data_IF_377133447821
#
_entry.id   IF_377133447821
#
_cell.length_a   1.000
_cell.length_b   1.000
_cell.length_c   1.000
_cell.angle_alpha   90.00
_cell.angle_beta   90.00
_cell.angle_gamma   90.00
#
_symmetry.space_group_name_H-M   'P 1'
#
loop_
_entity.id
_entity.type
_entity.pdbx_description
1 polymer ?
#
# COMPACT_ATOMS: atom_id res chain seq x y z
N UNK A 1 22.30 29.80 -27.68
CA UNK A 1 21.80 29.02 -25.80
C UNK A 1 21.25 28.59 -25.74
N UNK A 2 21.35 26.91 -25.04
CA UNK A 2 20.59 26.00 -24.64
C UNK A 2 19.56 26.10 -23.46
N UNK A 3 18.37 25.95 -22.74
CA UNK A 3 17.71 26.23 -21.85
C UNK A 3 16.37 25.21 -22.05
N UNK A 4 16.86 24.16 -21.53
CA UNK A 4 15.99 22.74 -21.30
C UNK A 4 15.29 23.08 -20.22
N UNK A 5 13.73 23.01 -20.14
CA UNK A 5 13.03 22.60 -19.05
C UNK A 5 12.20 22.00 -19.14
N UNK A 6 12.50 21.05 -18.11
CA UNK A 6 11.90 19.97 -17.94
C UNK A 6 10.76 20.32 -16.47
N UNK A 7 9.73 20.02 -16.92
CA UNK A 7 8.57 20.20 -15.90
C UNK A 7 8.68 18.58 -15.41
N UNK A 8 9.18 18.17 -14.01
CA UNK A 8 9.14 17.29 -13.48
C UNK A 8 7.76 17.89 -11.98
N UNK A 9 6.32 17.55 -12.86
CA UNK A 9 5.44 17.65 -11.23
C UNK A 9 4.57 16.53 -11.13
N UNK A 10 5.57 15.84 -9.85
CA UNK A 10 4.78 15.01 -8.94
C UNK A 10 2.89 14.27 -9.55
N UNK A 11 3.09 13.02 -9.73
CA UNK A 11 2.20 11.96 -9.38
C UNK A 11 2.65 11.39 -8.34
N UNK A 12 2.14 11.73 -6.57
CA UNK A 12 2.15 11.54 -5.57
C UNK A 12 0.88 10.48 -5.45
N UNK A 13 1.03 9.50 -6.24
CA UNK A 13 -0.20 8.66 -6.12
C UNK A 13 -0.10 7.81 -4.57
N UNK A 14 -0.45 8.75 -3.78
CA UNK A 14 -0.37 7.68 -2.11
C UNK A 14 -1.06 6.03 -2.58
N UNK A 15 -0.05 5.42 -2.68
CA UNK A 15 -0.61 3.63 -2.83
C UNK A 15 -1.65 3.44 -1.70
N UNK A 16 -3.00 3.55 -1.79
CA UNK A 16 -3.89 2.87 -1.14
C UNK A 16 -3.92 1.52 -1.89
N UNK A 17 -2.86 0.70 -1.32
CA UNK A 17 -2.46 -0.64 -1.68
C UNK A 17 -2.72 -1.77 -0.78
N UNK A 18 -4.07 -2.26 -1.15
CA UNK A 18 -4.14 -3.43 -0.13
C UNK A 18 -5.00 -3.40 1.37
N UNK A 19 -5.96 -2.82 1.42
CA UNK A 19 -6.70 -2.79 2.86
C UNK A 19 -7.25 -4.27 2.52
N UNK A 20 -7.49 -4.82 2.08
CA UNK A 20 -8.29 -6.13 2.44
C UNK A 20 -6.99 -7.16 1.54
N UNK A 21 -6.07 -7.09 1.74
CA UNK A 21 -4.93 -8.66 1.81
C UNK A 21 -4.25 -8.94 3.05
N UNK A 22 -4.18 -10.22 2.93
CA UNK A 22 -3.53 -11.17 3.96
C UNK A 22 -2.12 -11.78 4.01
N UNK A 23 -1.08 -11.84 4.72
CA UNK A 23 0.17 -12.63 4.65
C UNK A 23 0.21 -13.36 4.29
N UNK A 24 0.59 -15.10 3.92
CA UNK A 24 0.83 -16.17 3.73
C UNK A 24 2.43 -16.23 3.76
N UNK A 25 2.76 -17.04 5.04
CA UNK A 25 4.27 -17.36 5.34
C UNK A 25 4.26 -18.80 5.43
N UNK A 26 5.09 -19.62 4.47
CA UNK A 26 5.25 -20.92 4.78
C UNK A 26 6.93 -21.23 5.11
N UNK A 27 7.50 -21.79 6.03
CA UNK A 27 8.80 -22.21 5.96
C UNK A 27 8.55 -23.57 6.39
N UNK A 28 9.99 -23.89 6.19
CA UNK A 28 9.83 -25.77 6.80
C UNK A 28 11.38 -25.88 6.58
N UNK A 29 11.66 -27.20 7.45
CA UNK A 29 13.31 -27.76 8.34
C UNK A 29 13.59 -28.67 6.96
N UNK A 30 12.26 -29.05 6.13
CA UNK A 30 12.88 -29.83 4.52
C UNK A 30 13.18 -28.56 3.37
N UNK A 31 13.75 -29.28 2.43
CA UNK A 31 13.96 -28.26 1.58
C UNK A 31 12.90 -28.70 0.19
N UNK A 32 12.11 -27.15 0.11
CA UNK A 32 11.13 -26.59 -0.38
C UNK A 32 11.31 -26.61 -2.35
N UNK A 33 10.98 -27.45 -2.97
CA UNK A 33 10.64 -27.11 -4.15
C UNK A 33 9.60 -25.95 -4.90
N UNK A 34 10.51 -24.58 -4.58
CA UNK A 34 9.52 -23.43 -5.33
C UNK A 34 9.32 -23.34 -6.62
N UNK A 35 8.62 -23.26 -7.36
CA UNK A 35 8.63 -23.14 -8.88
C UNK A 35 8.95 -21.58 -8.77
N UNK A 36 9.89 -21.45 -10.03
CA UNK A 36 10.40 -19.98 -10.61
C UNK A 36 9.61 -19.46 -10.81
N UNK A 37 10.18 -17.74 -10.07
CA UNK A 37 9.32 -17.23 -10.69
C UNK A 37 7.94 -16.42 -9.76
N UNK A 38 7.66 -17.45 -8.56
CA UNK A 38 7.05 -17.48 -7.58
C UNK A 38 6.89 -16.65 -6.05
N UNK A 39 7.55 -15.78 -5.93
CA UNK A 39 7.87 -14.82 -4.63
C UNK A 39 7.80 -13.52 -5.52
N UNK A 40 5.96 -13.24 -5.49
CA UNK A 40 5.39 -11.88 -5.91
C UNK A 40 5.13 -11.35 -4.19
N UNK A 41 5.67 -9.68 -3.94
CA UNK A 41 4.95 -9.33 -2.91
C UNK A 41 3.35 -10.07 -2.86
N UNK A 42 2.48 -9.74 -3.81
CA UNK A 42 1.57 -9.84 -4.20
C UNK A 42 0.89 -10.91 -5.19
N UNK A 43 -0.04 -11.95 -4.64
CA UNK A 43 -0.55 -12.67 -5.30
C UNK A 43 -2.09 -12.81 -4.85
N UNK A 44 -2.90 -13.64 -6.02
CA UNK A 44 -4.61 -13.87 -5.84
C UNK A 44 -4.46 -15.45 -4.92
N UNK A 45 -5.11 -15.56 -3.84
CA UNK A 45 -5.54 -16.19 -3.29
C UNK A 45 -5.55 -17.96 -4.05
N UNK A 46 -5.94 -18.25 -5.13
CA UNK A 46 -5.82 -19.18 -5.59
C UNK A 46 -4.45 -19.38 -6.34
N UNK A 47 -3.66 -18.27 -6.83
CA UNK A 47 -2.21 -18.20 -7.11
C UNK A 47 -1.22 -18.98 -6.18
N UNK A 48 -1.09 -18.26 -4.72
CA UNK A 48 -0.69 -18.63 -3.43
C UNK A 48 -0.98 -19.94 -2.71
N UNK A 49 -2.22 -20.18 -2.99
CA UNK A 49 -2.90 -21.78 -2.50
C UNK A 49 -2.37 -22.97 -3.39
N UNK A 50 -2.61 -22.65 -5.07
CA UNK A 50 -1.55 -23.78 -5.66
C UNK A 50 -0.92 -23.58 -5.52
N UNK A 51 0.40 -22.67 -5.84
CA UNK A 51 2.23 -22.85 -5.19
C UNK A 51 2.14 -23.86 -3.99
N UNK A 52 1.41 -23.42 -3.00
CA UNK A 52 1.48 -23.96 -1.66
C UNK A 52 0.89 -25.40 -1.64
N UNK A 53 -0.27 -25.63 -3.00
CA UNK A 53 -0.41 -27.23 -2.96
C UNK A 53 0.77 -27.98 -3.52
N UNK A 54 1.23 -27.22 -4.33
CA UNK A 54 2.58 -28.03 -4.81
C UNK A 54 3.16 -28.01 -4.18
N UNK A 55 3.82 -27.55 -3.40
CA UNK A 55 4.92 -27.57 -2.34
C UNK A 55 4.67 -28.56 -1.85
N UNK A 56 3.45 -28.73 -1.56
CA UNK A 56 3.08 -29.64 -0.57
C UNK A 56 2.78 -30.93 -0.85
N UNK A 57 2.29 -30.96 -2.11
CA UNK A 57 2.40 -32.59 -2.92
C UNK A 57 3.75 -33.33 -3.12
N UNK A 58 4.78 -32.43 -2.33
CA UNK A 58 5.89 -33.84 -2.12
C UNK A 58 5.77 -34.57 -0.86
N UNK A 59 4.82 -33.84 0.14
CA UNK A 59 4.94 -34.30 1.64
C UNK A 59 6.16 -34.18 2.56
N UNK A 60 6.73 -32.97 2.20
CA UNK A 60 8.15 -32.75 2.35
C UNK A 60 8.58 -33.24 4.05
N UNK A 61 7.66 -33.05 5.04
CA UNK A 61 7.27 -33.10 6.38
C UNK A 61 6.50 -34.31 6.51
N UNK A 62 7.40 -34.85 8.20
CA UNK A 62 6.32 -35.25 9.08
C UNK A 62 5.47 -34.64 10.06
N UNK A 63 5.72 -33.53 10.10
CA UNK A 63 4.63 -32.80 10.86
C UNK A 63 4.31 -31.22 10.36
N UNK A 64 3.27 -31.06 10.83
CA UNK A 64 2.68 -29.80 10.22
C UNK A 64 1.96 -28.54 10.93
N UNK A 65 2.48 -27.66 10.95
CA UNK A 65 1.66 -26.85 12.19
C UNK A 65 0.78 -25.42 11.24
N UNK A 66 -0.31 -25.40 11.33
CA UNK A 66 -1.10 -24.58 10.33
C UNK A 66 -1.59 -23.83 11.51
N UNK A 67 -0.91 -22.34 11.40
CA UNK A 67 -1.64 -21.48 12.21
C UNK A 67 -2.31 -20.33 11.44
N UNK A 68 -3.63 -19.91 12.18
CA UNK A 68 -4.77 -18.80 11.27
C UNK A 68 -4.68 -17.56 12.23
N UNK A 69 -4.35 -16.43 11.85
CA UNK A 69 -4.94 -15.11 12.48
C UNK A 69 -5.91 -14.45 11.84
N UNK A 70 -6.88 -14.20 11.87
CA UNK A 70 -7.47 -13.46 11.21
C UNK A 70 -7.37 -11.72 11.25
N UNK A 71 -7.43 -11.19 10.13
CA UNK A 71 -7.36 -9.81 10.35
C UNK A 71 -5.63 -9.32 10.35
N UNK A 72 -4.71 -9.91 10.34
CA UNK A 72 -3.41 -9.75 10.07
C UNK A 72 -3.20 -9.30 8.48
N UNK A 73 -2.43 -7.71 8.55
CA UNK A 73 -1.35 -7.92 7.38
C UNK A 73 -0.14 -7.82 7.15
N UNK A 74 0.56 -7.79 6.29
CA UNK A 74 1.80 -7.74 5.83
C UNK A 74 2.67 -6.66 6.90
N UNK A 75 1.82 -5.14 7.35
CA UNK A 75 2.68 -4.42 8.04
C UNK A 75 2.59 -4.59 9.10
N UNK A 76 1.59 -5.50 10.10
CA UNK A 76 1.60 -6.22 11.07
C UNK A 76 3.15 -7.36 11.41
N UNK A 77 2.99 -7.59 10.83
CA UNK A 77 4.32 -8.59 10.77
C UNK A 77 5.76 -8.09 10.29
N UNK A 78 5.69 -7.32 9.59
CA UNK A 78 6.74 -6.57 8.88
C UNK A 78 6.46 -5.37 8.60
N UNK A 79 7.90 -4.06 9.20
CA UNK A 79 7.51 -2.50 8.96
C UNK A 79 7.95 -2.33 7.52
N UNK A 80 6.97 -1.85 6.77
CA UNK A 80 7.02 -2.03 5.32
C UNK A 80 8.68 -1.04 4.63
N UNK A 81 8.59 -0.46 5.87
CA UNK A 81 10.11 0.71 5.53
C UNK A 81 11.06 0.62 5.76
N UNK A 82 11.45 0.15 7.08
CA UNK A 82 12.28 -0.11 8.12
C UNK A 82 12.62 -1.81 7.53
N UNK A 83 11.89 -2.77 7.20
CA UNK A 83 11.81 -4.32 7.26
C UNK A 83 12.33 -4.53 8.55
N UNK A 84 11.99 -3.76 9.83
CA UNK A 84 11.79 -4.12 11.38
C UNK A 84 10.98 -5.48 11.38
N UNK A 85 11.02 -6.42 11.64
CA UNK A 85 9.80 -7.58 12.16
C UNK A 85 9.38 -7.32 14.10
N UNK A 86 7.86 -6.92 13.45
CA UNK A 86 6.70 -6.57 14.50
C UNK A 86 6.47 -7.88 15.32
N UNK A 87 6.93 -9.43 14.42
CA UNK A 87 6.15 -10.93 15.16
C UNK A 87 7.77 -10.95 15.41
N UNK A 88 8.16 -11.30 16.69
CA UNK A 88 9.78 -11.38 17.04
C UNK A 88 9.57 -13.09 17.07
N UNK A 89 8.78 -13.60 17.55
CA UNK A 89 8.83 -15.22 17.46
C UNK A 89 8.73 -15.88 16.25
N UNK A 90 7.87 -15.37 15.21
CA UNK A 90 7.55 -15.55 13.91
C UNK A 90 8.72 -15.53 13.08
N UNK A 91 9.20 -14.20 12.93
CA UNK A 91 10.61 -13.54 12.35
C UNK A 91 11.86 -14.61 12.84
N UNK A 92 11.65 -14.99 13.99
CA UNK A 92 12.41 -15.43 14.57
C UNK A 92 12.98 -16.97 14.34
N UNK A 93 11.68 -17.75 14.36
CA UNK A 93 11.45 -18.77 13.55
C UNK A 93 11.60 -18.87 12.44
N UNK A 94 11.22 -18.33 11.20
CA UNK A 94 11.70 -18.05 9.80
C UNK A 94 13.18 -18.13 9.57
N UNK A 95 13.73 -17.17 10.13
CA UNK A 95 15.29 -16.82 10.06
C UNK A 95 16.13 -18.13 10.80
N UNK A 96 15.29 -18.90 11.79
CA UNK A 96 15.97 -20.10 12.00
C UNK A 96 17.10 -21.31 11.48
N UNK A 97 18.23 -21.15 11.79
CA UNK A 97 19.04 -22.14 11.14
C UNK A 97 18.31 -23.47 10.89
N UNK A 98 17.50 -23.69 11.46
CA UNK A 98 17.39 -25.22 10.96
C UNK A 98 16.10 -25.58 9.66
N UNK A 99 15.53 -24.17 9.28
CA UNK A 99 14.73 -23.77 7.99
C UNK A 99 15.60 -23.72 7.01
N UNK A 100 15.08 -24.97 5.99
CA UNK A 100 15.92 -25.13 4.33
C UNK A 100 15.07 -24.54 3.68
N UNK A 101 14.11 -23.84 3.64
CA UNK A 101 13.11 -23.35 2.75
C UNK A 101 11.81 -22.20 3.02
N UNK A 102 11.83 -21.98 2.62
CA UNK A 102 10.34 -20.81 3.19
C UNK A 102 9.80 -19.97 1.56
N UNK A 103 8.87 -20.24 1.89
CA UNK A 103 7.93 -19.75 0.65
C UNK A 103 6.69 -18.47 1.32
N UNK A 104 7.04 -17.48 0.86
CA UNK A 104 6.65 -16.28 1.47
C UNK A 104 5.82 -15.40 0.57
N UNK A 105 4.45 -14.91 1.07
CA UNK A 105 3.63 -14.15 -0.08
C UNK A 105 3.17 -12.80 0.76
N UNK A 106 3.77 -11.53 0.56
CA UNK A 106 3.59 -10.40 1.72
C UNK A 106 2.03 -10.17 1.92
N UNK A 107 1.24 -10.34 0.31
CA UNK A 107 -0.12 -9.90 -0.13
C UNK A 107 -0.55 -10.94 -0.36
N UNK A 108 -2.03 -11.53 0.32
CA UNK A 108 -2.55 -12.56 -0.58
C UNK A 108 -4.15 -11.44 -0.83
N UNK A 109 -4.35 -11.45 -2.09
CA UNK A 109 -5.71 -10.82 -2.33
C UNK A 109 -6.85 -11.87 -2.76
N UNK A 110 -8.21 -11.92 -2.33
CA UNK A 110 -8.98 -12.88 -2.32
C UNK A 110 -10.04 -13.45 -1.42
N UNK A 111 -10.41 -14.81 -2.18
CA UNK A 111 -11.46 -15.64 -1.29
C UNK A 111 -10.34 -15.92 0.11
N UNK A 112 -10.90 -16.25 1.17
CA UNK A 112 -9.89 -16.20 2.59
C UNK A 112 -9.58 -17.57 2.31
N UNK A 113 -8.03 -18.10 2.81
CA UNK A 113 -7.30 -19.66 3.32
C UNK A 113 -8.47 -19.95 4.45
N UNK A 114 -8.66 -21.63 4.21
CA UNK A 114 -9.38 -22.06 5.33
C UNK A 114 -8.51 -23.21 5.77
N UNK A 115 -8.45 -23.19 7.34
CA UNK A 115 -7.57 -24.35 7.96
C UNK A 115 -8.06 -25.37 7.34
N UNK A 116 -9.42 -25.66 7.55
CA UNK A 116 -9.73 -26.74 7.48
C UNK A 116 -9.27 -27.74 5.90
N UNK A 117 -9.13 -26.79 5.26
CA UNK A 117 -9.41 -27.27 3.45
C UNK A 117 -7.62 -27.26 3.44
N UNK A 118 -6.99 -26.35 4.18
CA UNK A 118 -5.19 -26.62 3.95
C UNK A 118 -4.92 -28.33 4.53
N UNK A 119 -5.68 -28.52 5.85
CA UNK A 119 -5.70 -29.77 6.43
C UNK A 119 -5.97 -31.24 5.76
N UNK A 120 -7.18 -30.81 5.25
CA UNK A 120 -7.46 -32.26 4.38
C UNK A 120 -6.39 -32.07 3.51
N UNK A 121 -5.94 -31.00 2.75
CA UNK A 121 -5.41 -31.17 1.72
C UNK A 121 -4.17 -31.60 1.96
N UNK A 122 -3.26 -31.55 2.93
CA UNK A 122 -2.16 -32.11 3.32
C UNK A 122 -1.91 -33.17 3.56
N UNK A 123 -3.20 -34.14 4.76
CA UNK A 123 -3.66 -35.13 4.75
C UNK A 123 -4.15 -36.29 3.36
N UNK A 124 -4.40 -35.82 2.52
CA UNK A 124 -4.76 -36.51 1.36
C UNK A 124 -3.01 -36.47 0.13
N UNK A 125 -2.27 -35.46 0.16
CA UNK A 125 -1.31 -35.51 -0.52
C UNK A 125 -0.43 -36.40 -0.06
N UNK A 126 0.00 -36.22 1.58
CA UNK A 126 0.51 -37.04 2.05
C UNK A 126 0.59 -38.72 2.43
N UNK A 127 -1.22 -38.78 1.79
CA UNK A 127 -1.61 -40.00 1.99
C UNK A 127 -1.18 -40.95 0.63
N UNK A 128 -1.20 -39.99 -0.23
CA UNK A 128 -0.84 -40.55 -2.19
C UNK A 128 0.56 -40.93 -2.04
N UNK A 129 1.51 -39.94 -1.02
CA UNK A 129 3.36 -40.14 -1.27
C UNK A 129 3.25 -41.53 -0.21
N UNK A 130 2.09 -42.26 0.39
CA UNK A 130 2.14 -43.63 1.94
C UNK A 130 2.90 -43.45 2.84
N UNK A 131 3.24 -41.49 3.35
CA UNK A 131 3.79 -41.40 4.52
C UNK A 131 1.93 -41.20 5.42
N UNK A 132 1.26 -42.32 5.76
CA UNK A 132 0.17 -42.10 6.55
C UNK A 132 0.72 -42.22 8.12
N UNK A 133 1.79 -43.10 8.34
CA UNK A 133 2.46 -43.45 10.04
C UNK A 133 3.39 -42.48 10.24
N UNK A 134 2.68 -41.49 11.43
CA UNK A 134 3.64 -40.65 12.07
C UNK A 134 3.13 -39.37 11.09
N UNK A 135 2.53 -38.93 10.41
CA UNK A 135 2.19 -37.50 9.80
C UNK A 135 1.29 -36.66 11.45
N UNK A 136 1.86 -35.98 11.66
CA UNK A 136 1.18 -34.82 12.25
C UNK A 136 0.63 -33.29 11.85
N UNK A 137 -1.02 -33.40 11.83
CA UNK A 137 -1.36 -31.78 11.50
C UNK A 137 -1.73 -31.10 12.67
N UNK A 138 -1.32 -30.36 13.07
CA UNK A 138 -1.70 -29.33 13.93
C UNK A 138 -2.62 -27.96 13.49
N UNK A 139 -3.52 -27.81 13.84
CA UNK A 139 -4.08 -26.22 13.57
C UNK A 139 -4.62 -25.54 14.72
N UNK A 140 -4.18 -24.24 14.77
CA UNK A 140 -3.93 -23.21 15.72
C UNK A 140 -4.99 -21.81 15.07
N UNK A 141 -5.89 -22.05 15.80
CA UNK A 141 -6.96 -20.11 15.61
C UNK A 141 -6.32 -19.68 16.52
N UNK A 142 -5.74 -18.63 16.30
CA UNK A 142 -5.24 -17.12 16.67
C UNK A 142 -6.57 -16.53 17.32
N UNK A 143 -6.38 -15.62 18.09
CA UNK A 143 -7.21 -14.24 18.49
C UNK A 143 -7.50 -13.30 17.25
N UNK A 144 -8.49 -12.63 16.54
CA UNK A 144 -8.50 -11.79 15.39
C UNK A 144 -7.69 -10.51 15.78
N UNK A 145 -6.83 -9.54 14.78
CA UNK A 145 -6.62 -8.49 15.41
C UNK A 145 -7.16 -7.61 15.05
N UNK A 146 -7.41 -6.58 15.95
CA UNK A 146 -8.57 -5.72 16.25
C UNK A 146 -8.90 -4.35 15.22
N UNK A 147 -10.01 -4.19 14.02
CA UNK A 147 -9.86 -3.97 13.02
C UNK A 147 -9.47 -2.42 12.77
N UNK A 148 -9.34 -1.44 14.00
CA UNK A 148 -8.66 -0.01 14.54
C UNK A 148 -7.94 0.25 14.12
N UNK A 149 -6.74 1.07 13.45
CA UNK A 149 -5.68 1.77 12.92
C UNK A 149 -5.51 2.57 13.95
N UNK A 150 -5.76 2.72 15.24
CA UNK A 150 -5.48 4.02 16.27
C UNK A 150 -4.08 3.96 15.79
N UNK A 151 -3.26 5.41 16.56
CA UNK A 151 -2.21 5.47 16.87
C UNK A 151 -1.11 4.99 17.47
N UNK A 152 -1.22 3.82 17.20
CA UNK A 152 -1.17 2.98 18.21
C UNK A 152 -0.86 1.29 17.91
N UNK A 153 -1.65 0.79 16.65
CA UNK A 153 -1.11 -0.17 15.71
C UNK A 153 0.35 -0.35 14.98
N UNK A 154 1.15 1.15 15.00
CA UNK A 154 2.50 0.79 14.48
C UNK A 154 3.38 1.25 16.10
N UNK A 155 3.05 1.58 17.04
CA UNK A 155 4.09 1.79 18.01
C UNK A 155 3.76 0.38 18.65
N UNK A 156 2.99 0.18 18.73
CA UNK A 156 2.46 -1.69 19.90
C UNK A 156 3.17 -2.46 19.18
N UNK A 157 4.06 -2.36 18.46
CA UNK A 157 4.88 -3.47 18.07
C UNK A 157 6.50 -3.40 17.80
N UNK A 158 7.08 -2.39 18.16
CA UNK A 158 8.50 -1.38 17.99
C UNK A 158 8.20 -0.56 19.55
N UNK A 159 8.43 -1.34 20.30
CA UNK A 159 9.18 -0.81 21.46
C UNK A 159 9.89 -1.68 22.63
N UNK A 160 11.18 -2.28 22.00
CA UNK A 160 12.45 -2.68 22.64
C UNK A 160 13.90 -1.60 22.46
N UNK A 161 13.48 -0.44 23.12
CA UNK A 161 14.57 0.89 22.72
C UNK A 161 14.15 1.71 23.77
N UNK A 162 14.65 1.73 24.98
CA UNK A 162 14.60 2.68 25.89
C UNK A 162 13.63 3.86 26.65
N UNK A 163 13.36 3.87 27.81
CA UNK A 163 12.99 4.47 28.94
C UNK A 163 11.71 5.50 28.08
N UNK A 164 10.29 5.12 28.82
CA UNK A 164 9.34 6.21 29.29
C UNK A 164 8.06 5.86 29.93
N UNK A 165 7.80 6.30 31.29
CA UNK A 165 6.69 6.26 32.00
C UNK A 165 5.58 5.03 32.21
N UNK A 166 5.53 5.24 33.78
CA UNK A 166 4.93 3.94 34.22
C UNK A 166 3.04 4.26 34.19
N UNK A 167 2.20 4.57 32.97
CA UNK A 167 0.83 4.52 33.05
C UNK A 167 0.43 4.05 31.57
N UNK A 168 1.26 2.62 31.29
CA UNK A 168 1.28 2.03 29.89
C UNK A 168 0.72 0.67 29.49
N UNK A 169 0.58 0.23 30.98
CA UNK A 169 0.73 -0.93 31.21
C UNK A 169 -0.26 -1.92 31.12
N UNK A 170 -1.61 -1.23 31.18
CA UNK A 170 -3.12 -1.99 30.65
C UNK A 170 -3.26 -2.15 29.67
N UNK A 171 -2.84 -1.35 28.44
CA UNK A 171 -2.90 -1.49 26.98
C UNK A 171 -1.92 -2.71 26.05
N UNK A 172 -0.56 -2.32 26.55
CA UNK A 172 -0.09 -3.82 25.63
C UNK A 172 0.19 -4.94 26.37
N UNK A 173 -0.69 -5.37 26.92
CA UNK A 173 -1.41 -7.07 27.02
C UNK A 173 -2.13 -7.62 25.96
N UNK A 174 -2.34 -6.97 24.88
CA UNK A 174 -3.00 -7.50 24.08
C UNK A 174 -2.29 -8.42 22.36
N UNK A 175 -1.86 -7.34 22.13
CA UNK A 175 -1.00 -7.83 20.98
C UNK A 175 0.30 -8.57 21.27
N UNK A 176 1.02 -8.61 22.46
CA UNK A 176 1.75 -9.19 23.06
C UNK A 176 1.68 -11.01 23.10
N UNK A 177 0.22 -10.76 23.29
CA UNK A 177 -0.16 -12.48 23.69
C UNK A 177 0.06 -12.81 22.22
N UNK A 178 -0.52 -12.63 21.09
CA UNK A 178 -0.58 -13.03 19.81
C UNK A 178 1.21 -13.90 19.59
N UNK A 179 1.73 -13.15 19.45
CA UNK A 179 3.24 -13.26 19.11
C UNK A 179 3.81 -14.21 20.33
N UNK A 180 3.62 -14.39 21.41
CA UNK A 180 3.86 -14.99 22.82
C UNK A 180 2.88 -16.60 22.45
N UNK A 181 2.09 -16.79 21.91
CA UNK A 181 1.53 -17.93 21.80
C UNK A 181 1.85 -18.69 20.20
N UNK A 182 2.09 -17.62 19.06
CA UNK A 182 2.86 -18.16 18.68
C UNK A 182 4.34 -18.87 18.94
N UNK A 183 5.23 -18.17 19.52
CA UNK A 183 6.42 -18.33 20.68
C UNK A 183 6.70 -19.95 21.06
N UNK A 184 5.37 -20.06 21.58
CA UNK A 184 4.77 -21.34 22.35
C UNK A 184 4.49 -21.99 21.22
N UNK A 185 3.85 -22.25 20.08
CA UNK A 185 3.63 -23.36 19.30
C UNK A 185 4.76 -23.66 18.62
N UNK A 186 5.12 -22.20 18.44
CA UNK A 186 6.70 -23.00 17.34
C UNK A 186 8.00 -23.52 18.62
N UNK A 187 8.07 -22.88 19.88
CA UNK A 187 9.27 -23.85 20.93
C UNK A 187 8.40 -24.89 20.97
N UNK A 188 7.56 -25.55 21.18
CA UNK A 188 6.61 -26.84 21.44
C UNK A 188 7.36 -27.92 20.31
N UNK A 189 6.75 -27.24 18.92
CA UNK A 189 7.14 -28.07 17.63
C UNK A 189 8.76 -28.10 16.99
N UNK A 190 9.75 -26.97 17.95
CA UNK A 190 10.94 -27.30 17.79
C UNK A 190 11.42 -28.04 19.03
N UNK A 191 10.84 -28.37 20.23
CA UNK A 191 11.08 -29.11 21.39
C UNK A 191 11.10 -30.41 20.17
N UNK A 192 10.09 -31.07 19.80
CA UNK A 192 9.87 -32.49 19.68
C UNK A 192 11.04 -32.60 18.63
N UNK A 193 11.99 -32.29 18.12
CA UNK A 193 12.90 -32.45 17.23
C UNK A 193 12.69 -33.15 15.62
N UNK A 194 11.66 -33.69 15.35
CA UNK A 194 11.38 -33.59 14.02
C UNK A 194 10.89 -32.68 12.71
N UNK A 195 11.10 -33.36 12.14
CA UNK A 195 10.81 -32.44 10.53
C UNK A 195 9.24 -31.58 10.76
N UNK A 196 9.60 -30.57 10.98
CA UNK A 196 8.38 -29.79 10.30
C UNK A 196 7.92 -28.45 9.46
N UNK A 197 7.04 -28.41 9.02
CA UNK A 197 6.68 -27.64 8.13
C UNK A 197 5.46 -26.61 8.70
N UNK A 198 5.68 -25.57 9.09
CA UNK A 198 5.00 -23.84 9.70
C UNK A 198 4.49 -23.02 9.07
N UNK A 199 2.79 -23.23 8.30
CA UNK A 199 1.73 -22.02 7.66
C UNK A 199 0.95 -21.43 8.29
N UNK A 200 1.27 -20.14 8.07
CA UNK A 200 0.49 -19.04 9.08
C UNK A 200 0.16 -18.30 7.62
N UNK A 201 -1.13 -18.18 7.91
CA UNK A 201 -2.10 -17.14 7.46
C UNK A 201 -3.13 -16.69 7.48
N UNK A 202 -4.11 -15.62 6.72
CA UNK A 202 -5.34 -15.03 7.95
C UNK A 202 -6.10 -16.11 7.07
N UNK A 203 -6.81 -16.40 7.91
CA UNK A 203 -8.25 -17.03 8.29
C UNK A 203 -9.86 -15.97 7.81
N UNK A 204 -11.03 -16.27 7.50
CA UNK A 204 -12.14 -15.80 7.12
C UNK A 204 -12.30 -15.16 8.88
N UNK A 205 -12.95 -14.40 9.38
CA UNK A 205 -13.60 -13.89 10.39
C UNK A 205 -14.97 -13.00 9.45
N UNK A 206 -16.18 -13.36 10.11
CA UNK A 206 -17.44 -12.80 9.67
C UNK A 206 -17.66 -11.39 10.14
N UNK A 207 -16.71 -10.72 10.76
CA UNK A 207 -17.22 -9.30 11.47
C UNK A 207 -16.23 -8.25 11.04
N UNK A 208 -16.71 -7.54 10.03
CA UNK A 208 -16.38 -6.36 8.98
C UNK A 208 -15.05 -6.12 8.47
N UNK A 209 -14.88 -6.17 7.02
CA UNK A 209 -14.05 -5.99 6.14
C UNK A 209 -13.30 -4.45 6.78
N UNK A 210 -12.46 -4.80 6.73
CA UNK A 210 -11.13 -3.68 7.09
C UNK A 210 -11.37 -2.49 6.34
N UNK A 211 -12.27 -1.52 6.87
CA UNK A 211 -12.60 -0.26 6.22
C UNK A 211 -11.37 0.93 6.83
N UNK A 212 -10.37 0.91 5.72
CA UNK A 212 -9.69 2.09 6.40
C UNK A 212 -10.10 3.25 6.76
N UNK A 213 -10.20 3.95 8.59
CA UNK A 213 -10.37 5.07 8.79
C UNK A 213 -9.12 6.44 8.60
N UNK A 214 -9.02 6.44 7.22
CA UNK A 214 -8.07 7.79 7.08
C UNK A 214 -9.03 9.16 7.18
N UNK A 215 -8.12 9.51 7.96
CA UNK A 215 -9.28 10.73 8.01
C UNK A 215 -9.11 11.41 7.18
N UNK A 216 -10.39 10.71 6.29
CA UNK A 216 -10.77 11.55 4.85
C UNK A 216 -10.91 13.09 4.32
N UNK A 217 -9.87 13.58 4.83
CA UNK A 217 -10.03 14.94 4.42
C UNK A 217 -11.23 14.79 2.64
N UNK A 218 -12.65 15.30 3.11
CA UNK A 218 -13.46 14.96 2.44
C UNK A 218 -13.21 15.39 0.94
N UNK A 219 -11.99 16.24 0.34
CA UNK A 219 -11.83 16.34 -0.87
C UNK A 219 -10.96 15.36 -1.67
N UNK A 220 -10.82 14.39 -1.14
CA UNK A 220 -10.27 13.38 -2.20
C UNK A 220 -11.17 11.93 -2.39
N UNK A 221 -12.23 12.09 -2.30
CA UNK A 221 -13.94 11.20 -2.48
C UNK A 221 -14.31 11.37 -3.56
N UNK A 222 -12.90 11.89 -5.33
CA UNK A 222 -13.54 11.37 -6.38
C UNK A 222 -14.10 10.09 -6.17
N UNK A 223 -15.34 10.15 -6.01
CA UNK A 223 -16.06 9.24 -6.61
C UNK A 223 -15.49 8.67 -8.13
N UNK A 224 -15.04 7.28 -8.33
CA UNK A 224 -15.45 6.17 -9.14
C UNK A 224 -16.39 5.46 -8.96
N UNK A 225 -17.60 6.28 -8.94
CA UNK A 225 -18.74 5.25 -9.00
C UNK A 225 -19.36 5.51 -10.80
N UNK A 226 -18.35 4.01 -10.85
CA UNK A 226 -18.77 3.61 -12.08
C UNK A 226 -20.19 3.02 -11.52
N UNK A 227 -21.73 3.88 -12.58
CA UNK A 227 -22.79 3.64 -12.55
C UNK A 227 -23.02 2.73 -14.02
N UNK A 228 -23.06 1.37 -13.39
CA UNK A 228 -23.56 0.42 -14.29
C UNK A 228 -24.92 0.05 -13.48
N UNK A 229 -25.96 0.73 -13.66
CA UNK A 229 -27.52 0.55 -13.11
C UNK A 229 -28.42 1.30 -12.86
N UNK A 230 -28.98 1.54 -13.83
CA UNK A 230 -30.53 2.16 -13.79
C UNK A 230 -30.69 3.42 -13.10
N UNK A 231 -31.87 3.86 -13.53
CA UNK A 231 -32.68 4.94 -13.70
C UNK A 231 -33.21 5.28 -12.99
N UNK A 232 -33.19 6.30 -11.62
CA UNK A 232 -34.57 6.32 -10.97
C UNK A 232 -34.32 7.76 -10.32
N UNK A 233 -34.47 8.62 -10.97
CA UNK A 233 -34.80 10.25 -10.32
C UNK A 233 -35.30 10.19 -9.28
N UNK A 234 -35.02 10.87 -8.21
CA UNK A 234 -35.61 11.33 -7.10
C UNK A 234 -36.58 12.47 -7.25
N UNK A 235 -37.42 12.75 -7.18
CA UNK A 235 -38.86 13.54 -7.44
C UNK A 235 -38.13 15.00 -6.34
N UNK A 236 -38.66 15.96 -6.71
CA UNK A 236 -38.63 16.91 -5.74
C UNK A 236 -39.18 17.04 -4.66
N UNK A 237 -38.06 17.26 -3.48
CA UNK A 237 -38.79 17.37 -2.57
C UNK A 237 -38.09 18.14 -1.72
N UNK A 238 -39.85 19.24 -1.29
CA UNK A 238 -39.42 20.83 -0.63
C UNK A 238 -38.82 20.89 0.70
N UNK A 239 -37.52 20.67 0.92
CA UNK A 239 -36.78 20.82 2.00
C UNK A 239 -35.92 21.91 2.53
N UNK A 240 -36.60 22.82 3.24
CA UNK A 240 -35.44 24.22 3.23
C UNK A 240 -34.33 24.01 4.69
N UNK A 241 -33.89 22.80 3.90
CA UNK A 241 -31.97 22.30 5.09
C UNK A 241 -31.01 23.38 4.81
N UNK A 242 -31.22 24.44 5.31
CA UNK A 242 -29.49 25.41 5.48
C UNK A 242 -28.39 24.60 5.40
N UNK A 243 -27.75 23.06 4.84
CA UNK A 243 -26.79 23.00 5.91
C UNK A 243 -26.31 21.89 4.68
N UNK A 244 -26.21 22.28 3.21
CA UNK A 244 -25.32 21.73 2.39
C UNK A 244 -23.96 22.23 2.78
N UNK A 245 -23.03 20.64 2.47
CA UNK A 245 -21.96 20.99 3.26
C UNK A 245 -20.78 22.40 3.05
N UNK A 246 -19.91 22.74 3.69
CA UNK A 246 -18.97 23.70 3.62
C UNK A 246 -18.45 24.27 2.06
N UNK A 247 -18.28 22.78 1.57
CA UNK A 247 -17.37 22.69 0.15
C UNK A 247 -18.60 22.97 -1.13
N UNK A 248 -19.76 22.71 -0.82
CA UNK A 248 -20.71 23.23 -1.89
C UNK A 248 -20.80 24.29 -2.23
N UNK A 249 -20.28 25.21 -1.14
CA UNK A 249 -20.34 26.61 -1.25
C UNK A 249 -19.38 27.75 -1.65
N UNK A 250 -18.39 26.32 -1.95
CA UNK A 250 -16.98 26.90 -2.49
C UNK A 250 -16.35 27.20 -3.84
N UNK A 251 -16.77 28.07 -4.39
CA UNK A 251 -17.26 28.08 -5.80
C UNK A 251 -15.38 29.04 -5.98
N UNK A 252 -14.57 28.04 -5.78
CA UNK A 252 -13.32 28.98 -6.50
C UNK A 252 -13.40 30.09 -7.83
N UNK A 253 -14.01 29.77 -8.45
CA UNK A 253 -13.96 30.59 -9.73
C UNK A 253 -15.53 30.87 -9.99
N UNK A 254 -15.94 31.90 -9.02
CA UNK A 254 -16.99 32.51 -9.20
C UNK A 254 -17.64 33.29 -10.81
N UNK A 255 -18.47 33.25 -11.77
CA UNK A 255 -18.75 33.45 -12.68
C UNK A 255 -17.97 34.94 -13.27
N UNK A 256 -18.00 35.79 -12.18
CA UNK A 256 -17.27 37.23 -12.12
C UNK A 256 -15.56 37.12 -12.46
N UNK A 257 -15.01 36.09 -11.21
CA UNK A 257 -14.57 36.09 -10.90
C UNK A 257 -12.97 36.09 -12.53
N UNK A 258 -13.97 34.72 -13.04
CA UNK A 258 -13.14 34.00 -14.34
C UNK A 258 -13.69 35.04 -15.32
N UNK A 259 -14.90 35.36 -15.69
CA UNK A 259 -14.91 36.70 -16.61
C UNK A 259 -13.59 38.22 -16.14
N UNK A 260 -13.52 38.27 -15.38
CA UNK A 260 -12.44 39.38 -14.96
C UNK A 260 -11.35 39.10 -15.84
N UNK A 261 -10.98 37.71 -14.45
CA UNK A 261 -9.41 37.05 -15.18
C UNK A 261 -9.23 37.02 -16.78
N UNK A 262 -10.44 36.34 -17.65
CA UNK A 262 -10.22 36.53 -19.19
C UNK A 262 -10.17 37.71 -19.89
N UNK A 263 -10.92 38.69 -19.41
CA UNK A 263 -10.77 40.31 -19.85
C UNK A 263 -9.48 41.14 -19.50
N UNK A 264 -9.13 40.57 -17.69
CA UNK A 264 -7.61 40.73 -17.76
C UNK A 264 -6.24 40.48 -19.23
N UNK A 265 -7.02 39.29 -19.02
CA UNK A 265 -5.92 38.69 -19.98
C UNK A 265 -5.84 39.50 -21.20
N UNK A 266 -6.76 39.97 -21.96
CA UNK A 266 -7.29 40.22 -23.22
C UNK A 266 -6.53 41.65 -23.13
N UNK A 267 -6.71 42.67 -21.96
CA UNK A 267 -6.45 43.79 -21.40
C UNK A 267 -4.98 43.73 -21.96
N UNK A 268 -4.17 43.20 -21.03
CA UNK A 268 -2.51 42.49 -20.87
C UNK A 268 -1.96 42.61 -22.29
N UNK A 269 -2.29 41.49 -22.94
CA UNK A 269 -2.27 40.98 -24.35
C UNK A 269 -2.39 42.25 -25.28
N UNK A 270 -3.19 42.96 -25.83
CA UNK A 270 -3.03 44.58 -25.77
C UNK A 270 -2.17 45.67 -25.72
N UNK A 271 -1.96 45.89 -24.23
CA UNK A 271 -1.09 46.75 -23.49
C UNK A 271 0.20 45.91 -24.03
N UNK A 272 1.08 44.82 -24.08
CA UNK A 272 1.81 44.20 -24.42
C UNK A 272 2.57 44.41 -25.93
N UNK A 273 1.58 44.16 -26.40
CA UNK A 273 1.74 44.69 -28.05
C UNK A 273 1.70 46.15 -27.96
N UNK A 274 1.01 47.12 -27.79
CA UNK A 274 1.71 48.59 -27.33
C UNK A 274 3.08 48.84 -26.77
N UNK A 275 3.37 48.55 -25.78
CA UNK A 275 4.74 48.57 -25.23
C UNK A 275 5.66 47.92 -25.96
N UNK A 276 5.35 46.69 -26.67
CA UNK A 276 6.84 45.90 -27.87
C UNK A 276 7.20 47.19 -28.48
N UNK A 277 5.55 47.85 -29.76
CA UNK A 277 5.87 48.68 -30.48
C UNK A 277 6.60 49.92 -29.99
N UNK A 278 6.14 50.75 -28.64
CA UNK A 278 6.99 51.90 -28.29
C UNK A 278 8.35 51.23 -27.82
N UNK A 279 8.93 50.35 -27.41
CA UNK A 279 9.97 49.81 -26.88
C UNK A 279 11.06 49.54 -28.58
N UNK A 280 10.28 49.43 -29.81
CA UNK A 280 11.12 49.65 -30.96
C UNK A 280 11.17 50.39 -31.20
N UNK A 281 10.96 51.82 -31.20
CA UNK A 281 11.31 53.21 -31.24
C UNK A 281 12.65 53.23 -31.76
N UNK A 282 13.36 53.11 -32.72
CA UNK A 282 14.59 53.73 -32.42
C UNK A 282 14.97 54.90 -33.32
N UNK A 283 15.59 56.17 -32.70
CA UNK A 283 15.76 57.43 -33.19
C UNK A 283 16.85 57.24 -33.82
N UNK A 284 16.71 57.30 -35.05
CA UNK A 284 17.90 57.48 -36.25
C UNK A 284 18.67 58.24 -36.17
N UNK A 285 19.68 58.36 -35.32
CA UNK A 285 20.95 59.53 -35.24
C UNK A 285 21.77 59.69 -36.43
N UNK A 286 21.67 59.12 -37.12
CA UNK A 286 22.33 59.04 -38.38
C UNK A 286 21.97 59.83 -39.28
N UNK A 287 20.62 60.53 -39.17
CA UNK A 287 20.09 61.72 -39.77
C UNK A 287 20.27 63.24 -39.16
N UNK A 288 21.00 62.87 -37.88
CA UNK A 288 21.50 63.95 -37.53
C UNK A 288 23.17 63.84 -37.63
N UNK A 289 23.68 63.11 -37.68
CA UNK A 289 25.16 62.63 -38.23
C UNK A 289 25.27 63.55 -39.66
N UNK A 290 26.68 64.91 -39.86
CA UNK A 290 26.82 65.52 -40.67
C UNK A 290 27.58 64.40 -41.31
N UNK A 291 27.10 63.80 -42.74
CA UNK A 291 27.72 62.95 -43.58
C UNK A 291 29.12 63.72 -44.05
N UNK A 292 30.00 63.13 -43.74
CA UNK A 292 31.70 63.50 -44.31
C UNK A 292 31.83 62.29 -45.25
N UNK A 293 31.20 61.65 -45.80
CA UNK A 293 31.35 60.67 -46.56
C UNK A 293 32.24 61.48 -48.05
N UNK A 294 33.10 60.93 -49.03
CA UNK A 294 34.01 61.42 -50.25
C UNK A 294 33.13 62.24 -50.91
N UNK A 295 31.60 62.37 -51.25
CA UNK A 295 30.86 63.32 -51.77
C UNK A 295 30.71 64.85 -51.52
N UNK A 296 31.24 64.84 -49.71
CA UNK A 296 31.20 66.33 -49.13
C UNK A 296 32.43 66.77 -49.76
N UNK A 297 33.40 66.44 -50.02
CA UNK A 297 34.99 66.91 -50.26
C UNK A 297 34.57 67.83 -51.59
N UNK A 298 33.57 66.81 -52.30
CA UNK A 298 33.59 67.54 -54.07
C UNK A 298 33.09 68.64 -54.07
N UNK A 299 32.42 69.60 -52.96
CA UNK A 299 32.65 70.83 -52.97
C UNK A 299 33.31 72.11 -52.36
N UNK A 300 34.49 71.64 -52.48
CA UNK A 300 35.66 72.64 -52.56
C UNK A 300 36.39 72.77 -53.24
N UNK A 301 36.72 73.06 -54.28
CA UNK A 301 37.36 73.87 -55.35
C UNK A 301 37.55 75.42 -55.76
#
# INVERSE_FOLDING_TARGET
>A
MRFSTTTISLLASTAAAFSDSSPLVLFSTSKLLIPAGETSQLQSTSRALHTTHDILASCPTSRYVLISQPNVHASDLRNPHSGVCHSANLCSAVDGQAVRGRYDVAEVIGDDISLDGLSNYIQAACAEQGKKDGLAVEGHRLEALPAQKGEARATKLAENGEHSSANVLQKHMTDRKADVEIGGILSDTQASGDDYTVIYFSSPHSSAVYKSEYVESAAIQMELKRQTGDIVEPRAGNASDRSAPLFVKYQFFTPGIFMGIVALIIMLSLLYVGLSAVASLEVSYGAFDKENGPAAQKKNN
#
